data_IF_858325853166
#
_entry.id   IF_858325853166
#
_cell.length_a   1.000
_cell.length_b   1.000
_cell.length_c   1.000
_cell.angle_alpha   90.00
_cell.angle_beta   90.00
_cell.angle_gamma   90.00
#
_symmetry.space_group_name_H-M   'P 1'
#
loop_
_entity.id
_entity.type
_entity.pdbx_description
1 polymer ?
#
# COMPACT_ATOMS: atom_id res chain seq x y z
N UNK A 1 -18.71 -5.66 18.13
CA UNK A 1 -18.17 -3.96 17.51
C UNK A 1 -17.02 -4.66 16.97
N UNK A 2 -16.31 -5.20 17.42
CA UNK A 2 -14.71 -5.28 17.11
C UNK A 2 -14.39 -5.27 15.56
N UNK A 3 -14.97 -5.55 14.43
CA UNK A 3 -15.06 -5.66 13.18
C UNK A 3 -14.83 -4.54 12.17
N UNK A 4 -16.14 -3.85 12.75
CA UNK A 4 -15.97 -2.32 12.49
C UNK A 4 -15.16 -1.35 12.58
N UNK A 5 -14.24 -1.96 14.16
CA UNK A 5 -13.89 -0.38 14.76
C UNK A 5 -12.57 -1.05 13.90
N UNK A 6 -11.88 -2.11 13.54
CA UNK A 6 -11.17 -2.68 13.20
C UNK A 6 -10.56 -2.54 11.47
N UNK A 7 -11.98 -2.40 10.94
CA UNK A 7 -12.13 -2.20 9.40
C UNK A 7 -11.76 -0.31 9.22
N UNK A 8 -12.31 0.71 10.22
CA UNK A 8 -12.44 1.75 10.00
C UNK A 8 -11.07 2.07 10.86
N UNK A 9 -9.96 1.69 11.42
CA UNK A 9 -8.70 1.42 11.49
C UNK A 9 -8.29 1.59 10.84
N UNK A 10 -8.01 0.47 9.85
CA UNK A 10 -7.26 -0.40 8.57
C UNK A 10 -7.54 0.81 7.93
N UNK A 11 -8.61 1.16 7.23
CA UNK A 11 -8.75 1.94 6.01
C UNK A 11 -7.95 3.54 6.48
N UNK A 12 -8.21 3.97 7.79
CA UNK A 12 -7.17 5.39 8.22
C UNK A 12 -6.04 5.27 7.62
N UNK A 13 -5.10 3.91 7.91
CA UNK A 13 -3.83 3.70 8.02
C UNK A 13 -3.84 3.02 6.44
N UNK A 14 -4.43 2.99 5.94
CA UNK A 14 -4.28 2.86 4.50
C UNK A 14 -4.28 4.16 3.38
N UNK A 15 -4.56 4.77 3.98
CA UNK A 15 -4.58 6.45 3.50
C UNK A 15 -3.77 6.91 3.92
N UNK A 16 -3.51 7.22 5.23
CA UNK A 16 -2.31 7.86 5.53
C UNK A 16 -1.38 7.54 4.86
N UNK A 17 -0.66 6.04 4.87
CA UNK A 17 0.02 5.51 3.68
C UNK A 17 0.37 5.63 2.62
N UNK A 18 -1.14 5.99 2.17
CA UNK A 18 -0.74 6.25 0.54
C UNK A 18 -0.54 7.88 0.86
N UNK A 19 -0.90 8.94 1.47
CA UNK A 19 -0.89 10.32 1.18
C UNK A 19 1.09 10.37 2.17
N UNK A 20 1.42 9.57 2.76
CA UNK A 20 2.61 9.74 3.07
C UNK A 20 3.67 9.68 2.03
N UNK A 21 2.99 8.79 1.45
CA UNK A 21 4.31 7.94 -0.30
C UNK A 21 4.12 8.83 -0.84
N UNK A 22 3.11 9.72 -1.68
CA UNK A 22 2.82 10.97 -2.11
C UNK A 22 3.46 11.70 -1.98
N UNK A 23 3.22 12.54 -0.37
CA UNK A 23 4.45 13.44 0.27
C UNK A 23 5.43 13.32 -0.16
N UNK A 24 6.10 12.24 -0.01
CA UNK A 24 7.43 11.88 -0.20
C UNK A 24 8.16 12.16 -1.30
N UNK A 25 7.18 11.82 -2.63
CA UNK A 25 7.25 12.23 -3.94
C UNK A 25 6.76 13.82 -4.42
N UNK A 26 6.16 14.36 -3.52
CA UNK A 26 6.07 15.84 -4.07
C UNK A 26 7.46 16.52 -2.95
N UNK A 27 7.81 15.96 -2.13
CA UNK A 27 9.07 16.54 -1.07
C UNK A 27 10.18 16.68 -1.43
N UNK A 28 10.75 15.28 -2.34
CA UNK A 28 12.17 15.04 -2.50
C UNK A 28 12.29 15.28 -3.75
N UNK A 29 13.58 15.31 -3.97
CA UNK A 29 14.34 16.35 -5.27
C UNK A 29 15.08 15.20 -6.03
N UNK A 30 15.15 14.27 -5.29
CA UNK A 30 15.76 12.76 -5.83
C UNK A 30 14.66 11.51 -5.69
N UNK A 31 13.59 11.26 -5.94
CA UNK A 31 12.48 10.42 -6.04
C UNK A 31 12.96 9.05 -5.77
N UNK A 32 14.28 8.54 -6.70
CA UNK A 32 14.66 7.66 -6.83
C UNK A 32 15.28 6.81 -5.57
N UNK A 33 15.86 7.36 -5.00
CA UNK A 33 16.59 7.24 -3.42
C UNK A 33 15.38 6.73 -2.29
N UNK A 34 14.13 7.26 -2.31
CA UNK A 34 13.26 7.02 -1.15
C UNK A 34 12.33 5.88 -2.33
N UNK A 35 12.32 5.54 -4.12
CA UNK A 35 11.55 4.36 -4.45
C UNK A 35 11.27 3.23 -3.58
N UNK A 36 12.46 2.45 -2.86
CA UNK A 36 11.82 1.64 -2.18
C UNK A 36 10.65 1.44 -1.32
N UNK A 37 11.05 2.94 -0.84
CA UNK A 37 10.29 3.41 0.67
C UNK A 37 9.02 3.62 0.05
N UNK A 38 8.90 4.76 -1.09
CA UNK A 38 7.32 4.36 -1.54
C UNK A 38 6.52 3.61 -1.84
N UNK A 39 7.04 2.91 -2.74
CA UNK A 39 6.37 1.36 -2.55
C UNK A 39 6.13 0.58 -1.58
N UNK A 40 6.91 0.27 -0.86
CA UNK A 40 6.81 -0.36 0.42
C UNK A 40 5.28 -0.15 0.58
N UNK A 41 5.33 1.38 1.05
CA UNK A 41 3.93 2.46 1.82
C UNK A 41 3.06 2.06 1.08
N UNK A 42 2.94 2.12 -0.55
CA UNK A 42 1.87 1.63 -1.64
C UNK A 42 1.10 0.30 -1.53
N UNK A 43 2.41 -0.82 -1.29
CA UNK A 43 2.33 -1.61 -1.13
C UNK A 43 1.58 -2.64 -0.01
N UNK A 44 1.61 -1.87 1.62
CA UNK A 44 1.16 -1.97 2.16
C UNK A 44 -0.19 -1.25 2.51
N UNK A 45 -0.89 -0.24 1.56
CA UNK A 45 -1.98 0.48 1.66
C UNK A 45 -2.93 0.17 0.89
N UNK A 46 -2.15 -0.93 -0.61
CA UNK A 46 -3.22 -1.95 -0.98
C UNK A 46 -3.13 -3.34 -0.64
N UNK A 47 -2.25 -3.84 0.21
CA UNK A 47 -2.61 -4.73 1.13
C UNK A 47 -3.79 -4.47 2.16
N UNK A 48 -3.83 -3.65 2.95
CA UNK A 48 -5.42 -2.89 4.07
C UNK A 48 -6.09 -3.09 3.18
N UNK A 49 -6.04 -1.97 2.24
CA UNK A 49 -7.51 -1.87 0.88
C UNK A 49 -7.93 -3.32 0.74
N UNK A 50 -7.24 -4.00 0.52
CA UNK A 50 -7.65 -5.35 -0.13
C UNK A 50 -8.34 -6.00 1.05
N UNK A 51 -8.10 -6.26 2.59
CA UNK A 51 -8.73 -6.91 3.24
C UNK A 51 -9.69 -6.10 3.54
N UNK A 52 -9.99 -4.59 3.35
CA UNK A 52 -11.09 -4.22 3.93
C UNK A 52 -12.23 -4.59 2.58
N UNK A 53 -11.26 -4.57 1.13
CA UNK A 53 -12.56 -4.83 0.43
C UNK A 53 -13.26 -6.40 0.55
N UNK A 54 -12.22 -6.91 1.10
CA UNK A 54 -12.96 -8.84 0.86
C UNK A 54 -13.96 -8.90 2.02
N UNK A 55 -13.21 -7.89 3.22
CA UNK A 55 -14.59 -7.72 4.43
C UNK A 55 -15.83 -7.02 3.99
N UNK A 56 -15.66 -6.19 2.95
CA UNK A 56 -16.87 -5.54 2.13
C UNK A 56 -17.52 -6.67 0.97
N UNK A 57 -17.16 -7.98 0.86
CA UNK A 57 -17.33 -8.58 0.04
C UNK A 57 -17.20 -8.84 -1.14
N UNK A 58 -16.43 -7.34 -1.57
CA UNK A 58 -15.97 -6.85 -2.92
C UNK A 58 -14.69 -7.38 -3.52
N UNK A 59 -15.42 -9.22 -3.60
CA UNK A 59 -13.74 -10.18 -3.71
C UNK A 59 -13.33 -9.87 -4.98
N UNK A 60 -13.37 -9.27 -6.64
CA UNK A 60 -12.58 -9.32 -7.24
C UNK A 60 -12.04 -8.02 -7.25
N UNK A 61 -12.10 -6.71 -6.64
CA UNK A 61 -11.50 -5.40 -6.01
C UNK A 61 -10.36 -6.10 -5.03
N UNK A 62 -10.91 -6.68 -3.85
CA UNK A 62 -9.67 -7.21 -3.15
C UNK A 62 -8.64 -7.60 -3.78
N UNK A 63 -8.88 -8.71 -4.79
CA UNK A 63 -7.99 -9.72 -5.61
C UNK A 63 -7.22 -8.42 -6.56
N UNK A 64 -7.39 -7.46 -7.10
CA UNK A 64 -6.57 -6.95 -7.74
C UNK A 64 -6.10 -5.80 -6.64
N UNK A 65 -6.27 -5.77 -6.02
CA UNK A 65 -5.46 -4.63 -4.77
C UNK A 65 -4.66 -5.58 -4.73
N UNK A 66 -4.54 -7.34 -4.07
CA UNK A 66 -3.46 -7.80 -3.87
C UNK A 66 -2.45 -7.78 -4.70
N UNK A 67 -2.69 -8.27 -6.07
CA UNK A 67 -1.88 -8.07 -7.05
C UNK A 67 -1.38 -7.05 -6.91
N UNK A 68 -1.56 -5.85 -7.28
CA UNK A 68 -0.85 -4.56 -7.09
C UNK A 68 -0.22 -4.73 -6.08
N UNK A 69 -0.16 -5.17 -4.86
CA UNK A 69 0.36 -4.83 -3.51
C UNK A 69 1.43 -6.07 -3.97
N UNK A 70 1.04 -7.16 -4.74
CA UNK A 70 2.90 -8.34 -4.77
C UNK A 70 3.41 -7.57 -5.89
N UNK A 71 3.13 -7.24 -7.24
CA UNK A 71 3.81 -6.45 -7.87
C UNK A 71 4.80 -5.17 -7.08
N UNK A 72 4.22 -4.13 -6.52
CA UNK A 72 4.62 -3.29 -5.97
C UNK A 72 5.86 -3.83 -4.77
N UNK A 73 5.29 -5.09 -4.30
CA UNK A 73 7.11 -5.59 -3.31
C UNK A 73 8.38 -6.26 -4.38
N UNK A 74 7.68 -6.91 -5.17
CA UNK A 74 8.60 -7.51 -6.51
C UNK A 74 9.12 -6.56 -6.89
N UNK A 75 9.12 -5.26 -7.18
CA UNK A 75 9.87 -3.89 -7.67
C UNK A 75 10.53 -3.29 -6.48
N UNK A 76 10.21 -3.69 -5.35
CA UNK A 76 11.29 -3.29 -4.22
C UNK A 76 12.39 -4.23 -4.29
N UNK A 77 12.02 -5.66 -3.96
CA UNK A 77 12.73 -6.34 -3.54
C UNK A 77 13.94 -6.33 -4.84
N UNK A 78 13.05 -6.46 -5.93
CA UNK A 78 14.14 -6.79 -7.48
C UNK A 78 15.50 -5.36 -6.93
N UNK A 79 14.97 -4.08 -6.85
CA UNK A 79 15.75 -2.99 -6.97
C UNK A 79 16.63 -3.28 -5.59
N UNK A 80 16.55 -3.65 -4.84
CA UNK A 80 17.25 -4.27 -3.23
C UNK A 80 18.23 -5.10 -3.70
N UNK A 81 17.97 -6.16 -4.40
CA UNK A 81 19.36 -6.81 -5.04
C UNK A 81 19.68 -6.66 -5.69
N UNK A 82 19.55 -5.88 -6.76
CA UNK A 82 20.62 -5.22 -7.97
C UNK A 82 21.30 -3.89 -7.52
N UNK A 83 20.87 -3.11 -6.24
CA UNK A 83 21.36 -2.16 -5.95
C UNK A 83 22.77 -2.37 -5.36
#
# INVERSE_FOLDING_TARGET
>A
MIKKTFNYVNMLFAVSLSIFSLNIIASSLNPNKYFPLIFVCLGFSNTLLGINLLNNHKKILSFCSFILAAFMFITVGSKIIFS
#
